data_IF_116108517576
#
_entry.id   IF_116108517576
#
_cell.length_a   1.000
_cell.length_b   1.000
_cell.length_c   1.000
_cell.angle_alpha   90.00
_cell.angle_beta   90.00
_cell.angle_gamma   90.00
#
_symmetry.space_group_name_H-M   'P 1'
#
loop_
_entity.id
_entity.type
_entity.pdbx_description
1 polymer ?
#
# COMPACT_ATOMS: atom_id res chain seq x y z
N UNK A 1 3.09 14.16 12.99
CA UNK A 1 3.07 15.86 12.15
C UNK A 1 2.80 16.55 11.41
N UNK A 2 2.70 17.87 11.23
CA UNK A 2 1.54 18.38 9.94
C UNK A 2 2.50 18.86 9.09
N UNK A 3 1.47 18.62 7.54
CA UNK A 3 2.43 18.71 6.85
C UNK A 3 2.17 20.10 6.34
N UNK A 4 3.28 20.49 5.27
CA UNK A 4 3.25 21.38 4.55
C UNK A 4 2.90 21.82 3.15
N UNK A 5 3.01 20.53 2.33
CA UNK A 5 3.07 20.46 0.77
C UNK A 5 2.63 18.82 0.88
N UNK A 6 1.54 18.75 -0.50
CA UNK A 6 1.32 17.66 -0.90
C UNK A 6 1.73 16.63 -1.02
N UNK A 7 1.80 15.54 -0.39
CA UNK A 7 2.82 14.21 -0.40
C UNK A 7 3.17 13.84 -2.21
N UNK A 8 1.76 13.90 -2.33
CA UNK A 8 2.25 14.01 -4.17
C UNK A 8 3.21 14.68 -4.88
N UNK A 9 2.86 15.54 -5.34
CA UNK A 9 3.08 16.35 -6.09
C UNK A 9 3.91 17.60 -5.71
N UNK A 10 4.59 17.59 -4.34
CA UNK A 10 5.27 18.63 -3.20
C UNK A 10 4.43 19.78 -3.52
N UNK A 11 3.45 20.19 -3.75
CA UNK A 11 3.06 21.73 -4.10
C UNK A 11 2.49 22.00 -2.68
N UNK A 12 2.53 23.67 -2.19
CA UNK A 12 2.06 24.14 -1.01
C UNK A 12 0.69 24.66 -1.50
N UNK A 13 -0.30 24.56 -2.36
CA UNK A 13 -1.32 24.71 -2.92
C UNK A 13 -2.44 23.50 -2.14
N UNK A 14 -1.93 23.26 -1.07
CA UNK A 14 -3.12 22.36 0.17
C UNK A 14 -4.13 23.84 0.70
N UNK A 15 -5.29 23.13 0.77
CA UNK A 15 -6.75 23.88 1.61
C UNK A 15 -7.52 22.71 2.52
N UNK A 16 -7.43 23.09 3.25
CA UNK A 16 -8.62 22.55 4.28
C UNK A 16 -9.76 21.96 3.59
N UNK A 17 -9.80 20.68 4.04
CA UNK A 17 -11.10 20.39 3.31
C UNK A 17 -12.21 19.75 3.76
N UNK A 18 -11.74 19.05 5.17
CA UNK A 18 -12.74 18.51 6.38
C UNK A 18 -11.62 18.45 7.96
N UNK A 19 -12.34 18.18 8.78
CA UNK A 19 -11.72 17.95 10.57
C UNK A 19 -12.75 17.55 11.07
N UNK A 20 -12.16 16.16 11.79
CA UNK A 20 -12.95 15.55 12.78
C UNK A 20 -12.52 15.73 14.20
N UNK A 21 -11.37 17.04 14.28
CA UNK A 21 -10.88 17.03 15.35
C UNK A 21 -9.68 16.10 15.84
N UNK A 22 -10.09 15.87 17.31
CA UNK A 22 -8.88 14.79 18.19
C UNK A 22 -9.69 13.34 17.99
N UNK A 23 -9.20 12.30 17.64
CA UNK A 23 -9.26 11.19 18.09
C UNK A 23 -7.93 10.07 18.41
N UNK A 24 -8.21 9.53 19.26
CA UNK A 24 -7.68 8.01 19.14
C UNK A 24 -6.82 7.84 17.98
N UNK A 25 -5.71 7.32 18.31
CA UNK A 25 -5.26 6.44 17.01
C UNK A 25 -6.27 5.38 16.55
N UNK A 26 -6.44 5.02 14.57
CA UNK A 26 -7.46 4.27 14.80
C UNK A 26 -6.53 2.46 14.61
N UNK A 27 -5.50 2.54 14.78
CA UNK A 27 -4.78 0.87 14.40
C UNK A 27 -4.00 0.56 15.52
N UNK A 28 -4.46 1.44 16.61
CA UNK A 28 -4.00 0.86 18.20
C UNK A 28 -5.09 0.31 18.63
N UNK A 29 -4.91 -1.11 18.99
CA UNK A 29 -5.51 -1.99 20.14
C UNK A 29 -5.09 -2.59 21.14
N UNK A 30 -5.56 -1.62 22.15
CA UNK A 30 -4.87 -2.02 23.51
C UNK A 30 -5.40 -3.39 24.53
N UNK A 31 -4.67 -3.76 24.69
CA UNK A 31 -4.85 -5.15 25.44
C UNK A 31 -5.58 -4.52 27.09
N UNK A 32 -5.73 -3.57 27.60
CA UNK A 32 -5.73 -3.52 28.69
C UNK A 32 -6.52 -1.91 28.48
N UNK A 33 -7.66 -1.88 29.41
CA UNK A 33 -8.89 -0.44 29.43
C UNK A 33 -7.73 1.04 29.52
N UNK A 34 -7.23 0.40 30.85
CA UNK A 34 -5.90 1.44 31.18
C UNK A 34 -5.39 1.99 30.02
N UNK A 35 -5.17 1.74 29.15
CA UNK A 35 -3.69 1.92 28.53
C UNK A 35 -4.39 2.83 27.60
N UNK A 36 -3.10 4.27 27.81
CA UNK A 36 -3.14 5.21 27.45
C UNK A 36 -3.20 5.22 25.78
N UNK A 37 -4.03 5.41 24.85
CA UNK A 37 -3.45 5.89 23.71
C UNK A 37 -3.33 6.60 23.44
N UNK A 38 -2.39 7.20 21.87
CA UNK A 38 -2.20 8.56 21.82
C UNK A 38 -3.50 9.45 21.02
N UNK A 39 -3.75 10.49 20.98
CA UNK A 39 -4.61 11.31 20.05
C UNK A 39 -3.78 12.31 18.88
N UNK A 40 -4.39 11.62 18.06
CA UNK A 40 -3.95 12.35 17.07
C UNK A 40 -5.20 13.15 15.98
N UNK A 41 -4.96 14.52 15.34
CA UNK A 41 -6.10 15.45 14.74
C UNK A 41 -6.31 14.41 13.47
N UNK A 42 -7.76 14.47 13.26
CA UNK A 42 -7.64 13.60 11.81
C UNK A 42 -8.70 14.83 11.53
N UNK A 43 -7.80 15.35 10.59
CA UNK A 43 -8.20 16.41 9.28
C UNK A 43 -7.58 16.05 7.76
N UNK A 44 -8.47 16.73 6.81
CA UNK A 44 -8.13 16.44 5.23
C UNK A 44 -7.49 17.80 4.92
N UNK A 45 -7.05 17.66 3.79
CA UNK A 45 -6.57 18.94 2.89
C UNK A 45 -6.57 18.31 1.72
N UNK A 46 -7.10 18.98 0.81
CA UNK A 46 -7.29 18.66 -0.66
C UNK A 46 -6.20 19.57 -1.56
N UNK A 47 -5.01 18.83 -2.27
CA UNK A 47 -4.30 19.50 -3.36
C UNK A 47 -5.02 20.43 -4.12
N UNK A 48 -4.65 21.56 -4.51
CA UNK A 48 -5.39 22.54 -5.96
C UNK A 48 -4.66 21.93 -7.37
N UNK A 49 -3.20 21.68 -6.55
CA UNK A 49 -2.45 21.64 -8.31
C UNK A 49 -2.86 19.98 -8.44
N UNK A 50 -2.84 18.77 -7.75
CA UNK A 50 -3.14 17.31 -8.73
C UNK A 50 -4.03 16.71 -8.26
N UNK A 51 -5.16 17.34 -7.09
CA UNK A 51 -6.41 17.18 -6.68
C UNK A 51 -6.51 15.87 -5.78
N UNK A 52 -5.40 16.04 -5.10
CA UNK A 52 -5.06 14.60 -4.21
C UNK A 52 -5.52 15.21 -2.94
N UNK A 53 -6.98 14.65 -2.03
CA UNK A 53 -6.79 14.50 -0.76
C UNK A 53 -6.40 13.85 -0.09
N UNK A 54 -5.62 14.51 0.77
CA UNK A 54 -5.42 13.55 2.16
C UNK A 54 -5.07 14.16 3.49
N UNK A 55 -4.53 13.13 4.12
CA UNK A 55 -4.33 13.88 5.98
C UNK A 55 -3.50 14.98 6.27
N UNK A 56 -4.03 15.54 6.62
CA UNK A 56 -2.96 17.09 7.40
C UNK A 56 -2.02 16.45 8.29
N UNK A 57 -1.76 15.56 8.69
CA UNK A 57 -1.07 15.17 9.67
C UNK A 57 -0.63 13.77 9.26
N UNK A 58 0.98 13.51 9.89
CA UNK A 58 1.52 12.40 9.52
C UNK A 58 1.61 11.58 11.49
N UNK A 59 1.42 10.55 11.16
CA UNK A 59 1.97 9.49 13.01
C UNK A 59 2.77 8.68 12.38
N UNK A 60 3.41 8.42 13.72
CA UNK A 60 4.47 7.61 13.97
C UNK A 60 4.18 5.81 13.40
N UNK A 61 4.25 5.26 12.82
CA UNK A 61 4.39 4.02 11.81
C UNK A 61 4.55 2.98 12.80
N UNK A 62 5.68 3.37 13.96
CA UNK A 62 5.93 1.85 14.56
C UNK A 62 5.01 1.61 15.61
N UNK A 63 4.18 2.83 16.05
CA UNK A 63 2.76 3.13 16.75
C UNK A 63 1.67 2.26 16.20
N UNK A 64 1.39 2.31 15.18
CA UNK A 64 0.73 1.85 14.27
C UNK A 64 0.79 0.63 13.51
N UNK A 65 1.58 0.27 13.02
CA UNK A 65 2.17 -1.23 11.83
C UNK A 65 3.02 -1.64 13.25
N UNK A 66 3.32 -1.48 14.40
CA UNK A 66 4.04 -2.37 15.71
C UNK A 66 3.56 -3.38 15.92
N UNK A 67 3.63 -4.21 16.85
CA UNK A 67 3.07 -5.01 17.82
C UNK A 67 1.51 -5.43 18.16
N UNK A 68 1.25 -4.42 17.85
CA UNK A 68 -0.49 -4.07 18.10
C UNK A 68 -1.38 -4.50 16.73
N UNK A 69 -0.41 -3.99 15.42
CA UNK A 69 -1.49 -4.76 14.37
C UNK A 69 -1.51 -5.83 14.46
N UNK A 70 -2.76 -6.32 14.21
CA UNK A 70 -3.36 -7.32 14.00
C UNK A 70 -4.38 -8.04 13.13
N UNK A 71 -4.61 -7.08 11.99
CA UNK A 71 -4.50 -7.44 10.63
C UNK A 71 -3.95 -8.65 9.93
N UNK A 72 -4.98 -10.08 9.68
CA UNK A 72 -4.27 -11.05 8.51
C UNK A 72 -5.13 -10.76 7.46
N UNK A 73 -4.61 -11.28 6.10
CA UNK A 73 -5.75 -11.36 4.63
C UNK A 73 -6.26 -12.69 4.90
N UNK A 74 -5.37 -13.75 5.91
CA UNK A 74 -6.23 -15.13 5.44
C UNK A 74 -7.50 -15.02 6.45
N UNK A 75 -7.43 -14.19 7.42
CA UNK A 75 -8.63 -14.23 8.49
C UNK A 75 -10.13 -14.41 7.91
N UNK A 76 -9.82 -13.53 6.67
CA UNK A 76 -11.66 -13.41 6.16
C UNK A 76 -11.71 -14.47 4.75
N UNK A 77 -12.36 -15.36 4.62
CA UNK A 77 -13.28 -15.95 3.59
C UNK A 77 -13.13 -15.24 1.84
N UNK A 78 -13.73 -14.43 2.42
CA UNK A 78 -14.20 -12.79 1.31
C UNK A 78 -13.23 -12.99 1.23
N UNK A 79 -11.95 -12.40 1.55
CA UNK A 79 -10.49 -12.01 1.26
C UNK A 79 -9.53 -12.85 0.64
N UNK A 80 -9.57 -13.67 1.47
CA UNK A 80 -9.15 -15.21 0.33
C UNK A 80 -9.37 -15.12 -0.86
N UNK A 81 -10.52 -15.50 -1.36
CA UNK A 81 -11.26 -15.85 -2.58
C UNK A 81 -11.18 -14.64 -3.06
N UNK A 82 -11.13 -13.09 -2.71
CA UNK A 82 -11.18 -11.81 -3.41
C UNK A 82 -9.30 -11.71 -4.24
N UNK A 83 -8.50 -12.09 -3.34
CA UNK A 83 -6.91 -12.38 -3.65
C UNK A 83 -7.18 -13.33 -4.66
N UNK A 84 -7.85 -14.65 -4.46
CA UNK A 84 -6.90 -15.86 -5.17
C UNK A 84 -7.99 -15.54 -6.86
N UNK A 85 -8.93 -14.55 -6.77
CA UNK A 85 -9.73 -14.46 -8.44
C UNK A 85 -8.69 -13.61 -9.03
N UNK A 86 -7.96 -12.51 -8.02
CA UNK A 86 -7.60 -11.41 -8.55
C UNK A 86 -6.01 -12.01 -9.31
N UNK A 87 -5.64 -13.04 -8.16
CA UNK A 87 -4.27 -13.80 -9.18
C UNK A 87 -4.79 -14.27 -11.08
N UNK A 88 -5.70 -14.96 -10.45
CA UNK A 88 -6.61 -15.57 -12.08
C UNK A 88 -6.71 -13.84 -13.18
N UNK A 89 -7.71 -13.16 -12.84
CA UNK A 89 -7.58 -12.02 -13.75
C UNK A 89 -6.25 -11.57 -13.95
N UNK A 90 -5.03 -11.32 -13.19
CA UNK A 90 -3.86 -10.71 -13.32
C UNK A 90 -3.28 -11.16 -14.98
N UNK A 91 -3.72 -12.65 -15.17
CA UNK A 91 -3.11 -13.60 -16.28
C UNK A 91 -3.51 -12.96 -17.56
N UNK A 92 -4.99 -12.12 -17.70
CA UNK A 92 -5.53 -11.17 -18.73
C UNK A 92 -4.33 -10.13 -19.11
N UNK A 93 -3.64 -9.62 -18.17
CA UNK A 93 -3.11 -8.64 -18.60
C UNK A 93 -1.78 -8.86 -18.58
N UNK A 94 -1.18 -9.76 -18.38
CA UNK A 94 -0.08 -10.14 -18.18
C UNK A 94 0.49 -11.16 -18.07
N UNK A 95 1.73 -12.02 -19.20
CA UNK A 95 1.89 -13.34 -19.37
C UNK A 95 3.27 -13.66 -18.58
N UNK A 96 3.14 -14.52 -17.53
CA UNK A 96 4.18 -14.85 -16.68
C UNK A 96 4.41 -16.35 -17.16
N UNK A 97 6.20 -15.84 -17.26
CA UNK A 97 7.13 -17.40 -17.78
C UNK A 97 7.60 -17.91 -16.47
N UNK A 98 7.98 -19.03 -16.65
CA UNK A 98 9.03 -19.57 -15.94
C UNK A 98 10.24 -19.17 -15.34
N UNK A 99 9.92 -19.24 -13.93
CA UNK A 99 11.19 -18.37 -13.29
C UNK A 99 11.59 -16.74 -13.27
N UNK A 100 9.97 -15.97 -14.05
CA UNK A 100 10.24 -14.61 -13.85
C UNK A 100 9.88 -13.97 -12.36
N UNK A 101 10.09 -12.92 -11.77
CA UNK A 101 10.11 -12.56 -10.23
C UNK A 101 8.37 -11.18 -10.37
N UNK A 102 7.93 -11.95 -9.24
CA UNK A 102 6.49 -11.53 -8.90
C UNK A 102 7.13 -10.74 -7.29
N UNK A 103 6.68 -9.45 -7.27
CA UNK A 103 6.77 -9.03 -5.74
C UNK A 103 5.38 -8.54 -5.40
N UNK A 104 5.09 -8.68 -4.23
CA UNK A 104 3.70 -8.31 -3.45
C UNK A 104 4.24 -7.40 -2.32
N UNK A 105 4.06 -6.42 -2.46
CA UNK A 105 4.42 -5.33 -1.14
C UNK A 105 2.79 -5.11 -0.61
N UNK A 106 3.43 -5.23 1.06
CA UNK A 106 2.50 -4.63 1.61
C UNK A 106 1.58 -6.82 1.60
N UNK A 107 2.66 -7.56 1.54
CA UNK A 107 2.07 -8.94 1.53
C UNK A 107 1.48 -9.83 2.89
N UNK A 108 1.58 -9.23 3.79
CA UNK A 108 0.67 -9.08 4.88
C UNK A 108 1.46 -10.77 5.37
N UNK A 109 0.20 -11.62 5.29
CA UNK A 109 0.71 -13.20 5.70
C UNK A 109 1.01 -14.09 4.69
N UNK A 110 1.53 -13.43 3.51
CA UNK A 110 1.57 -13.95 2.37
C UNK A 110 0.57 -14.94 1.21
N UNK A 111 -0.36 -14.53 1.91
CA UNK A 111 -1.43 -15.24 1.08
C UNK A 111 -1.80 -15.19 -0.35
N UNK A 112 -1.89 -14.24 -1.03
CA UNK A 112 -1.80 -14.17 -2.08
C UNK A 112 -0.93 -14.68 -2.78
N UNK A 113 0.46 -14.26 -2.90
CA UNK A 113 1.60 -15.12 -3.55
C UNK A 113 1.34 -16.48 -3.07
N UNK A 114 0.54 -16.59 -2.24
CA UNK A 114 0.40 -18.59 -1.89
C UNK A 114 -0.06 -19.12 -2.94
N UNK A 115 -1.03 -18.22 -3.96
CA UNK A 115 -1.77 -18.75 -4.85
C UNK A 115 -1.32 -18.85 -6.47
N UNK A 116 0.18 -18.37 -6.65
CA UNK A 116 0.83 -18.33 -7.81
C UNK A 116 1.70 -19.78 -7.44
N UNK A 117 2.07 -19.84 -8.97
CA UNK A 117 3.04 -21.34 -8.76
C UNK A 117 4.46 -21.19 -7.97
N UNK A 118 4.44 -22.65 -7.88
CA UNK A 118 6.06 -22.41 -7.19
C UNK A 118 7.14 -22.29 -8.31
N UNK A 119 6.72 -21.97 -9.48
CA UNK A 119 7.87 -22.32 -10.93
C UNK A 119 8.46 -20.43 -10.92
N UNK A 120 7.81 -19.75 -9.81
CA UNK A 120 8.04 -18.12 -10.01
C UNK A 120 9.04 -17.83 -8.86
N UNK A 121 9.82 -16.98 -8.86
CA UNK A 121 10.15 -16.20 -7.93
C UNK A 121 9.34 -15.28 -7.01
N UNK A 122 8.82 -15.72 -5.89
CA UNK A 122 8.01 -14.80 -5.31
C UNK A 122 8.86 -14.16 -4.03
N UNK A 123 8.63 -12.86 -3.83
CA UNK A 123 8.87 -12.19 -3.59
C UNK A 123 7.70 -11.13 -2.15
N UNK A 124 7.59 -11.34 -1.51
CA UNK A 124 6.73 -10.78 -0.22
C UNK A 124 7.78 -10.01 1.05
N UNK A 125 7.01 -8.06 0.31
CA UNK A 125 7.66 -6.98 1.42
C UNK A 125 6.80 -6.87 1.80
N UNK A 126 6.79 -6.91 3.25
CA UNK A 126 5.93 -6.15 4.43
C UNK A 126 6.79 -6.47 5.87
N UNK A 127 6.97 -5.07 6.10
CA UNK A 127 7.46 -4.77 7.70
C UNK A 127 6.58 -6.08 8.71
N UNK A 128 5.71 -6.49 8.81
CA UNK A 128 5.11 -7.35 9.73
C UNK A 128 5.16 -9.08 9.53
N UNK A 129 6.29 -9.33 8.14
CA UNK A 129 6.51 -10.43 7.90
C UNK A 129 6.87 -11.20 9.21
N UNK A 130 7.68 -10.50 9.98
CA UNK A 130 8.32 -11.39 11.24
C UNK A 130 7.19 -11.69 12.36
N UNK A 131 5.74 -10.89 12.47
CA UNK A 131 5.01 -11.52 13.02
C UNK A 131 4.02 -12.72 12.56
N UNK A 132 3.87 -12.68 11.12
CA UNK A 132 2.93 -13.95 9.90
C UNK A 132 4.12 -14.70 9.47
N UNK A 133 5.45 -14.92 9.68
CA UNK A 133 6.39 -15.68 9.42
C UNK A 133 6.08 -17.16 9.13
N UNK A 134 5.23 -17.62 9.95
CA UNK A 134 4.67 -19.27 9.76
C UNK A 134 4.11 -19.58 9.16
N UNK A 135 3.06 -18.65 8.52
CA UNK A 135 1.82 -18.29 7.86
C UNK A 135 2.65 -18.48 5.64
N UNK A 136 3.57 -18.12 5.44
CA UNK A 136 4.21 -17.95 4.78
C UNK A 136 5.01 -19.21 4.17
N UNK A 137 3.91 -19.68 2.83
CA UNK A 137 4.72 -20.78 2.25
C UNK A 137 6.66 -21.09 1.77
N UNK A 138 6.81 -22.25 2.36
CA UNK A 138 8.07 -22.23 2.31
C UNK A 138 9.12 -21.52 1.24
N UNK A 139 8.31 -21.55 -0.22
CA UNK A 139 9.29 -21.25 -1.38
C UNK A 139 9.14 -19.44 -1.86
N UNK A 140 8.11 -18.77 -1.13
CA UNK A 140 8.06 -17.26 -0.52
C UNK A 140 9.39 -17.04 -0.03
N UNK A 141 9.98 -15.84 -0.91
CA UNK A 141 11.17 -15.20 -0.04
C UNK A 141 10.49 -14.09 0.82
N UNK A 142 10.85 -14.06 1.78
CA UNK A 142 10.05 -12.63 3.40
C UNK A 142 10.84 -12.08 2.75
N UNK A 143 11.07 -10.51 2.82
CA UNK A 143 11.64 -9.40 3.47
C UNK A 143 10.90 -8.77 4.51
N UNK A 144 11.62 -8.63 5.41
CA UNK A 144 10.79 -7.80 6.65
C UNK A 144 10.77 -6.50 6.45
N UNK A 145 10.72 -5.81 5.61
CA UNK A 145 11.03 -3.71 5.57
C UNK A 145 10.20 -3.43 4.94
N UNK A 146 10.39 -2.37 4.63
CA UNK A 146 9.33 -1.07 3.63
C UNK A 146 9.84 -1.48 2.67
N UNK A 147 9.04 -1.55 1.48
CA UNK A 147 9.63 -1.47 0.27
C UNK A 147 10.15 -0.48 -0.15
N UNK A 148 12.02 -0.25 -1.07
CA UNK A 148 12.28 0.39 -1.39
C UNK A 148 13.24 -0.59 -2.76
N UNK A 149 13.15 0.10 -3.50
CA UNK A 149 14.18 -0.51 -4.78
C UNK A 149 15.45 -1.13 -4.06
N UNK A 150 16.23 -0.14 -3.34
CA UNK A 150 17.70 -0.87 -2.62
C UNK A 150 17.47 -2.07 -1.62
N UNK A 151 15.96 -2.46 -1.14
CA UNK A 151 15.78 -3.18 -0.33
C UNK A 151 15.63 -4.54 -1.05
N UNK A 152 14.78 -4.61 -2.48
CA UNK A 152 14.90 -5.61 -3.17
C UNK A 152 15.48 -5.78 -4.01
N UNK A 153 16.67 -4.62 -4.79
CA UNK A 153 17.61 -5.45 -5.90
C UNK A 153 18.23 -6.35 -5.49
N UNK A 154 18.75 -6.57 -4.28
CA UNK A 154 19.30 -7.79 -4.14
C UNK A 154 18.76 -9.36 -3.97
N UNK A 155 17.42 -9.36 -4.01
CA UNK A 155 16.76 -9.91 -4.52
C UNK A 155 16.49 -10.01 -5.86
N UNK A 156 16.31 -9.13 -6.70
CA UNK A 156 16.72 -9.32 -8.25
C UNK A 156 17.41 -10.41 -9.12
N UNK A 157 18.92 -10.25 -8.57
CA UNK A 157 19.71 -10.95 -9.03
C UNK A 157 20.04 -10.43 -10.63
N UNK A 158 20.20 -9.53 -10.84
CA UNK A 158 20.08 -8.40 -11.53
C UNK A 158 19.27 -8.41 -12.77
N UNK A 159 18.36 -8.91 -12.33
CA UNK A 159 16.95 -8.93 -12.78
C UNK A 159 15.79 -7.94 -12.81
N UNK A 160 14.61 -8.07 -13.31
CA UNK A 160 13.60 -7.14 -12.88
C UNK A 160 12.16 -7.72 -12.40
N UNK A 161 11.62 -7.33 -12.00
CA UNK A 161 10.32 -7.95 -11.42
C UNK A 161 9.17 -7.97 -13.00
N UNK A 162 8.81 -8.90 -13.05
CA UNK A 162 7.53 -9.07 -13.76
C UNK A 162 6.04 -8.48 -13.89
N UNK A 163 5.87 -9.17 -12.67
CA UNK A 163 4.37 -8.84 -12.15
C UNK A 163 4.96 -8.03 -10.37
N UNK A 164 4.49 -6.47 -10.30
CA UNK A 164 4.93 -6.10 -9.08
C UNK A 164 3.16 -6.09 -8.36
N UNK A 165 2.67 -5.95 -7.26
CA UNK A 165 1.88 -5.95 -6.55
C UNK A 165 1.57 -5.02 -5.23
N UNK A 166 0.85 -4.28 -5.05
CA UNK A 166 0.27 -3.20 -4.09
C UNK A 166 -1.18 -3.21 -3.84
N UNK A 167 -1.69 -4.01 -2.89
CA UNK A 167 -3.01 -4.44 -2.65
C UNK A 167 -3.39 -3.43 -1.04
N UNK A 168 -4.47 -2.87 -0.84
CA UNK A 168 -4.90 -1.95 0.17
C UNK A 168 -3.61 -1.44 1.21
N UNK A 169 -2.48 -1.02 0.31
CA UNK A 169 -1.57 -0.44 1.06
C UNK A 169 -1.05 1.29 0.87
N UNK A 170 -1.17 1.37 -0.72
CA UNK A 170 -0.20 2.33 -1.07
C UNK A 170 -1.46 3.71 -0.95
N UNK A 171 -2.51 3.67 -0.56
CA UNK A 171 -3.08 4.76 0.42
C UNK A 171 -2.38 5.38 1.88
N UNK A 172 -1.09 4.40 2.67
CA UNK A 172 -0.64 4.53 3.63
C UNK A 172 0.76 6.03 3.85
N UNK A 173 1.05 5.77 2.55
CA UNK A 173 2.74 6.24 2.01
C UNK A 173 3.21 7.62 2.53
N UNK A 174 4.05 7.97 2.94
CA UNK A 174 4.74 9.03 3.23
C UNK A 174 4.94 9.91 2.14
N UNK A 175 5.60 9.43 0.83
CA UNK A 175 6.60 9.28 -0.40
C UNK A 175 5.91 8.63 -1.24
N UNK A 176 4.59 9.40 -2.18
CA UNK A 176 4.27 8.16 -2.93
C UNK A 176 4.91 8.35 -3.92
N UNK A 177 5.37 9.32 -4.50
CA UNK A 177 6.11 9.59 -5.49
C UNK A 177 7.49 8.81 -5.74
N UNK A 178 8.42 8.78 -4.56
CA UNK A 178 9.66 8.22 -3.99
C UNK A 178 9.26 6.55 -4.44
N UNK A 179 8.00 6.01 -3.78
CA UNK A 179 7.59 4.74 -4.10
C UNK A 179 7.55 4.47 -5.71
N UNK A 180 6.54 5.47 -6.13
CA UNK A 180 6.20 5.18 -7.57
C UNK A 180 7.48 4.94 -8.35
N UNK A 181 8.67 5.53 -7.98
CA UNK A 181 9.66 5.31 -8.66
C UNK A 181 10.39 4.08 -8.41
N UNK A 182 10.59 4.18 -6.76
CA UNK A 182 11.31 2.42 -6.82
C UNK A 182 10.84 1.64 -7.32
N UNK A 183 8.99 1.50 -7.95
CA UNK A 183 8.16 0.46 -8.11
C UNK A 183 8.99 0.42 -10.18
N UNK A 184 9.43 1.35 -10.22
CA UNK A 184 10.04 1.81 -11.74
C UNK A 184 10.90 1.40 -11.96
N UNK A 185 12.01 1.67 -10.90
CA UNK A 185 13.40 1.34 -10.88
C UNK A 185 13.15 -0.50 -10.88
N UNK A 186 12.13 -0.85 -10.23
CA UNK A 186 12.24 -2.41 -10.09
C UNK A 186 11.33 -3.58 -10.91
N UNK A 187 10.69 -2.46 -11.62
CA UNK A 187 9.78 -3.40 -12.85
C UNK A 187 10.16 -3.79 -14.35
N UNK A 188 10.21 -4.67 -14.82
CA UNK A 188 10.63 -5.08 -15.84
C UNK A 188 10.20 -4.01 -17.66
N UNK A 189 10.23 -3.67 -18.18
CA UNK A 189 9.97 -3.00 -19.42
C UNK A 189 8.43 -3.36 -20.08
N UNK A 190 8.27 -5.01 -19.76
CA UNK A 190 7.11 -5.52 -20.40
C UNK A 190 6.57 -5.96 -18.57
N UNK A 191 7.18 -5.40 -17.70
CA UNK A 191 6.32 -5.89 -16.67
C UNK A 191 4.77 -4.67 -16.40
N UNK A 192 4.38 -5.01 -15.36
CA UNK A 192 3.15 -5.08 -14.98
C UNK A 192 2.87 -4.57 -13.24
N UNK A 193 2.85 -3.24 -12.81
CA UNK A 193 2.07 -3.17 -11.49
C UNK A 193 0.74 -2.95 -11.45
N UNK A 194 0.43 -3.87 -10.40
CA UNK A 194 -1.35 -4.00 -10.20
C UNK A 194 -1.27 -3.30 -8.91
N UNK A 195 -2.09 -2.00 -9.05
CA UNK A 195 -2.30 -1.49 -7.94
C UNK A 195 -4.21 -1.83 -7.57
N UNK A 196 -4.37 -1.78 -6.44
CA UNK A 196 -5.39 -2.13 -6.08
C UNK A 196 -5.54 -0.95 -4.48
N UNK A 197 -7.03 -0.34 -4.35
CA UNK A 197 -6.39 0.47 -3.32
C UNK A 197 -8.56 1.45 -3.53
N UNK A 198 -8.75 1.97 -2.33
CA UNK A 198 -10.15 2.61 -2.24
C UNK A 198 -10.51 3.81 -3.11
N UNK A 199 -11.38 4.40 -3.61
CA UNK A 199 -11.57 4.78 -4.64
C UNK A 199 -11.97 6.07 -4.07
N UNK A 200 -11.72 7.28 -3.53
CA UNK A 200 -11.77 8.35 -3.29
C UNK A 200 -14.08 9.04 -3.64
N UNK A 201 -14.09 8.59 -5.17
CA UNK A 201 -15.61 9.40 -5.22
C UNK A 201 -16.41 8.32 -5.25
N UNK A 202 -15.91 7.18 -5.17
CA UNK A 202 -17.23 5.99 -4.59
C UNK A 202 -17.12 6.02 -2.83
N UNK A 203 -16.02 6.30 -2.49
CA UNK A 203 -16.22 7.04 -1.11
C UNK A 203 -17.27 7.64 -0.76
N UNK A 204 -16.99 9.06 -1.34
CA UNK A 204 -17.98 10.08 -0.93
C UNK A 204 -19.80 9.68 -1.59
N UNK A 205 -19.84 8.95 -2.42
CA UNK A 205 -21.27 8.62 -3.65
C UNK A 205 -21.63 7.50 -2.28
N UNK A 206 -20.75 7.12 -1.75
CA UNK A 206 -21.64 5.66 -0.58
C UNK A 206 -21.53 6.05 0.50
N UNK A 207 -21.26 7.64 1.07
CA UNK A 207 -20.76 8.00 2.69
C UNK A 207 -20.17 7.02 3.26
N UNK A 208 -18.78 6.40 2.88
CA UNK A 208 -18.39 5.76 3.45
C UNK A 208 -17.30 6.31 3.97
N UNK A 209 -16.87 7.33 4.87
CA UNK A 209 -16.30 8.12 6.04
C UNK A 209 -15.60 7.27 7.02
N UNK A 210 -15.44 5.84 7.25
CA UNK A 210 -15.67 5.05 8.49
C UNK A 210 -13.66 4.40 7.58
N UNK A 211 -14.16 4.96 6.40
CA UNK A 211 -12.24 4.29 5.92
C UNK A 211 -11.39 6.11 6.17
N UNK A 212 -11.67 6.64 6.63
CA UNK A 212 -11.50 8.27 7.18
C UNK A 212 -10.50 7.55 8.66
N UNK A 213 -9.20 7.53 8.91
CA UNK A 213 -8.28 6.87 9.94
C UNK A 213 -6.67 7.49 9.42
N UNK A 214 -6.24 7.31 10.95
CA UNK A 214 -4.74 7.78 11.15
C UNK A 214 -3.59 7.10 9.92
N UNK A 215 -4.18 5.44 9.46
CA UNK A 215 -2.98 5.27 8.74
C UNK A 215 -3.61 5.37 7.27
N UNK A 216 -4.47 5.78 6.82
CA UNK A 216 -4.41 6.08 5.65
C UNK A 216 -4.45 7.13 5.62
N UNK A 217 -3.05 7.38 4.68
CA UNK A 217 -2.53 9.15 4.79
C UNK A 217 -3.17 10.06 3.24
N UNK A 218 -4.07 9.55 2.08
CA UNK A 218 -4.18 9.95 1.02
C UNK A 218 -5.28 8.95 0.14
N UNK A 219 -6.75 9.71 0.22
CA UNK A 219 -7.39 9.34 -1.00
C UNK A 219 -7.90 9.56 -2.42
N UNK A 220 -7.18 8.85 -2.90
CA UNK A 220 -6.90 8.46 -4.03
C UNK A 220 -8.45 9.17 -5.01
N UNK A 221 -8.67 9.84 -6.05
CA UNK A 221 -9.10 9.57 -7.63
C UNK A 221 -8.57 9.21 -8.73
N UNK A 222 -9.02 9.09 -10.11
CA UNK A 222 -8.18 8.46 -10.88
C UNK A 222 -7.39 9.25 -11.44
N UNK A 223 -7.79 10.59 -11.25
CA UNK A 223 -7.28 12.25 -11.71
C UNK A 223 -5.51 12.42 -10.94
N UNK A 224 -5.99 11.76 -9.67
CA UNK A 224 -4.48 12.22 -8.67
C UNK A 224 -3.82 11.32 -8.55
N UNK A 225 -4.61 9.85 -8.75
CA UNK A 225 -3.42 8.60 -8.89
C UNK A 225 -2.52 8.84 -10.68
N UNK A 226 -3.06 9.36 -11.47
CA UNK A 226 -2.45 9.23 -12.89
C UNK A 226 -2.22 10.63 -13.08
N UNK A 227 -2.03 11.39 -12.22
CA UNK A 227 -1.27 13.02 -12.26
C UNK A 227 0.13 12.64 -11.27
N UNK A 228 0.33 11.17 -10.73
CA UNK A 228 1.52 10.91 -9.82
C UNK A 228 2.29 9.75 -11.13
N UNK A 229 1.57 9.21 -11.72
CA UNK A 229 2.11 8.23 -12.20
C UNK A 229 2.82 8.66 -13.61
N UNK A 230 2.35 9.15 -13.65
CA UNK A 230 2.54 10.60 -14.96
C UNK A 230 3.74 11.09 -14.95
N UNK A 231 4.11 11.05 -13.88
CA UNK A 231 5.64 11.80 -13.37
C UNK A 231 6.90 10.89 -13.40
N UNK A 232 6.35 9.65 -13.81
CA UNK A 232 7.31 8.82 -13.54
C UNK A 232 7.50 7.58 -15.07
N UNK A 233 6.23 8.26 -15.62
CA UNK A 233 6.31 7.25 -17.27
C UNK A 233 5.34 6.64 -17.31
N UNK A 234 5.07 5.88 -15.94
CA UNK A 234 3.53 4.64 -16.28
C UNK A 234 2.29 5.08 -17.16
N UNK A 235 1.54 4.34 -18.01
CA UNK A 235 0.50 4.14 -18.64
C UNK A 235 -0.59 3.10 -17.77
N UNK A 236 -1.61 4.01 -17.37
CA UNK A 236 -2.60 3.02 -17.09
C UNK A 236 -3.27 1.89 -18.17
N UNK A 237 -3.71 0.80 -17.94
CA UNK A 237 -4.11 -0.07 -18.69
C UNK A 237 -5.38 -0.54 -18.54
#
# INVERSE_FOLDING_TARGET
MKISKCRSCKSKKIKKAFDLGLQSLTGVFPEKKETVITKGRLSLVLCSNCSLLQLANSFDHNEMYGDNYGYMSSLNYSMINHLKNKTTNLKKYIDLNYNDIIIDIGSNDGTFLSFFSKNFNLIGVDPTINKFSNKYRKDIKKVPEFFTYEVVKKYLNKKKAKLITSIAMFYDLEDPLQFVKDIYESLDEKGVWHLEQSYMPSMIKNISYDTICHEHLEYYSLKSIKYLLDQVGFLII
#
